data_IF_301965687795
#
_entry.id   IF_301965687795
#
_cell.length_a   1.000
_cell.length_b   1.000
_cell.length_c   1.000
_cell.angle_alpha   90.00
_cell.angle_beta   90.00
_cell.angle_gamma   90.00
#
_symmetry.space_group_name_H-M   'P 1'
#
loop_
_entity.id
_entity.type
_entity.pdbx_description
1 polymer ?
#
# COMPACT_ATOMS: atom_id res chain seq x y z
N UNK A 1 13.66 15.60 41.18
CA UNK A 1 13.27 16.55 39.76
C UNK A 1 14.46 17.68 39.57
N UNK A 2 15.29 17.81 38.96
CA UNK A 2 16.36 18.19 38.02
C UNK A 2 15.99 19.54 37.26
N UNK A 3 15.89 20.85 38.10
CA UNK A 3 15.63 21.94 37.27
C UNK A 3 16.73 21.76 36.07
N UNK A 4 15.98 21.39 34.59
CA UNK A 4 17.07 22.14 33.39
C UNK A 4 17.20 23.65 33.80
N UNK A 5 18.08 24.03 33.48
CA UNK A 5 18.99 25.24 33.45
C UNK A 5 18.80 26.12 32.33
N UNK A 6 18.21 27.30 32.12
CA UNK A 6 18.26 27.72 30.31
C UNK A 6 19.69 28.72 30.11
N UNK A 7 19.99 28.06 28.67
CA UNK A 7 21.13 28.56 28.35
C UNK A 7 22.08 29.85 28.73
N UNK A 8 20.79 30.42 28.49
CA UNK A 8 21.36 32.24 28.94
C UNK A 8 21.79 32.16 30.27
N UNK A 9 21.09 31.80 31.21
CA UNK A 9 21.67 31.58 32.62
C UNK A 9 23.23 30.71 32.60
N UNK A 10 22.98 30.24 32.07
CA UNK A 10 24.65 28.85 31.61
C UNK A 10 26.41 30.07 31.03
N UNK A 11 25.55 31.02 30.59
CA UNK A 11 26.50 31.81 29.79
C UNK A 11 26.57 33.50 30.68
N UNK A 12 25.90 33.24 32.37
CA UNK A 12 26.37 34.82 32.80
C UNK A 12 25.70 35.94 32.04
N UNK A 13 24.32 35.73 31.25
CA UNK A 13 23.75 37.09 30.25
C UNK A 13 22.67 37.50 31.07
N UNK A 14 22.43 37.19 31.88
CA UNK A 14 21.02 37.63 32.51
C UNK A 14 21.50 38.09 34.26
N UNK A 15 21.24 39.09 34.27
CA UNK A 15 20.62 40.36 35.10
C UNK A 15 19.49 40.09 36.20
N UNK A 16 19.15 39.42 37.01
CA UNK A 16 18.09 39.19 38.11
C UNK A 16 17.38 40.33 38.46
N UNK A 17 16.06 41.06 37.39
CA UNK A 17 14.88 41.72 38.06
C UNK A 17 13.62 41.11 38.22
N UNK A 18 13.71 41.50 39.49
CA UNK A 18 12.70 41.18 40.42
C UNK A 18 11.10 42.39 39.73
N UNK A 19 10.58 41.93 39.32
CA UNK A 19 8.87 42.35 39.42
C UNK A 19 8.04 41.56 39.53
N UNK A 20 6.70 41.91 40.45
CA UNK A 20 6.04 41.49 41.39
C UNK A 20 4.75 41.02 39.89
N UNK A 21 3.75 40.02 40.72
CA UNK A 21 2.68 38.96 40.01
C UNK A 21 1.73 40.72 39.55
N UNK A 22 0.86 40.39 38.21
CA UNK A 22 -0.46 40.83 38.38
C UNK A 22 -1.05 39.91 36.85
N UNK A 23 -2.52 39.29 37.30
CA UNK A 23 -3.33 38.32 36.66
C UNK A 23 -4.34 38.25 35.15
N UNK A 24 -4.14 37.42 34.75
CA UNK A 24 -5.27 37.06 33.70
C UNK A 24 -6.14 38.27 32.26
N UNK A 25 -6.32 37.57 31.64
CA UNK A 25 -7.27 36.33 30.98
C UNK A 25 -7.66 36.40 29.73
N UNK A 26 -7.59 34.88 29.37
CA UNK A 26 -8.82 34.25 28.48
C UNK A 26 -8.59 34.49 26.43
N UNK A 27 -8.73 33.72 25.59
CA UNK A 27 -9.38 32.33 25.60
C UNK A 27 -9.58 32.16 24.40
N UNK A 28 -9.44 31.30 23.28
CA UNK A 28 -9.98 30.79 21.91
C UNK A 28 -9.23 31.00 20.94
N UNK A 29 -9.31 30.25 19.78
CA UNK A 29 -9.90 29.40 18.79
C UNK A 29 -8.72 29.15 17.34
N UNK A 30 -8.87 27.84 17.44
CA UNK A 30 -9.06 26.97 16.02
C UNK A 30 -8.80 27.81 14.78
N UNK A 31 -8.37 26.44 13.95
CA UNK A 31 -8.65 26.34 12.44
C UNK A 31 -7.00 26.04 11.55
N UNK A 32 -6.81 25.65 11.49
CA UNK A 32 -6.26 24.75 9.99
C UNK A 32 -5.68 25.67 9.01
N UNK A 33 -5.15 25.07 7.96
CA UNK A 33 -4.78 24.94 6.86
C UNK A 33 -2.81 25.23 6.56
N UNK A 34 -2.35 24.44 6.46
CA UNK A 34 -1.46 24.93 5.09
C UNK A 34 -0.13 23.21 5.10
N UNK A 35 -0.76 22.41 4.69
CA UNK A 35 -0.03 21.04 3.96
C UNK A 35 0.07 21.61 1.79
N UNK A 36 0.80 22.25 1.70
CA UNK A 36 0.77 23.22 0.61
C UNK A 36 2.30 24.39 0.25
N UNK A 37 3.61 23.97 1.00
CA UNK A 37 4.23 24.74 0.51
C UNK A 37 5.62 24.38 0.68
N UNK A 38 5.77 23.06 0.23
CA UNK A 38 7.45 23.02 0.40
C UNK A 38 7.47 21.59 -1.19
N UNK A 39 6.87 22.38 -2.33
CA UNK A 39 7.47 21.82 -3.70
C UNK A 39 7.44 22.63 -4.53
N UNK A 40 8.44 23.42 -4.29
CA UNK A 40 8.82 24.63 -5.72
C UNK A 40 10.40 24.66 -4.79
N UNK A 41 11.68 24.26 -5.18
CA UNK A 41 12.89 24.72 -4.75
C UNK A 41 14.18 23.75 -5.81
N UNK A 42 13.63 23.75 -6.93
CA UNK A 42 14.84 23.25 -7.73
C UNK A 42 15.83 24.26 -7.65
N UNK A 43 16.79 24.65 -6.90
CA UNK A 43 18.15 24.79 -7.29
C UNK A 43 19.16 25.21 -6.42
N UNK A 44 20.13 23.86 -5.73
CA UNK A 44 21.03 23.81 -5.35
C UNK A 44 22.00 22.65 -5.32
N UNK A 45 22.25 22.06 -6.40
CA UNK A 45 22.80 20.70 -6.51
C UNK A 45 24.58 21.63 -6.45
N UNK A 46 25.35 22.09 -5.47
CA UNK A 46 26.14 21.88 -5.20
C UNK A 46 27.38 21.11 -5.56
N UNK A 47 28.54 20.44 -6.61
CA UNK A 47 29.09 19.51 -6.57
C UNK A 47 29.62 18.60 -5.54
N UNK A 48 29.10 17.32 -5.15
CA UNK A 48 29.72 16.57 -4.19
C UNK A 48 30.45 15.13 -5.21
N UNK A 49 31.54 14.94 -4.93
CA UNK A 49 32.87 14.14 -5.88
C UNK A 49 32.08 12.68 -5.63
N UNK A 50 31.84 12.26 -6.43
CA UNK A 50 31.67 10.22 -6.16
C UNK A 50 32.83 9.65 -6.22
N UNK A 51 32.98 9.27 -4.83
CA UNK A 51 33.67 8.23 -4.42
C UNK A 51 33.46 6.73 -4.89
N UNK A 52 33.69 5.57 -5.72
CA UNK A 52 33.61 4.65 -6.46
C UNK A 52 33.79 3.54 -5.08
N UNK A 53 33.26 3.26 -4.70
CA UNK A 53 33.64 1.70 -4.11
C UNK A 53 31.99 1.06 -4.49
N UNK A 54 32.37 0.23 -5.66
CA UNK A 54 31.48 -1.03 -6.12
C UNK A 54 31.55 -2.20 -5.35
N UNK A 55 30.98 -2.36 -4.22
CA UNK A 55 30.59 -3.75 -3.73
C UNK A 55 29.09 -4.16 -4.06
N UNK A 56 28.84 -4.90 -5.38
CA UNK A 56 27.98 -5.81 -5.67
C UNK A 56 27.19 -6.49 -4.21
N UNK A 57 26.23 -6.08 -3.93
CA UNK A 57 25.31 -7.03 -3.30
C UNK A 57 24.53 -7.60 -3.77
N UNK A 58 24.51 -8.74 -4.03
CA UNK A 58 23.82 -9.67 -4.66
C UNK A 58 22.67 -9.92 -3.01
N UNK A 59 21.17 -9.38 -3.39
CA UNK A 59 20.45 -9.73 -2.89
C UNK A 59 19.74 -11.55 -3.51
N UNK A 60 19.67 -12.23 -2.30
CA UNK A 60 18.75 -13.57 -2.32
C UNK A 60 17.58 -13.65 -2.51
N UNK A 61 17.48 -14.30 -3.70
CA UNK A 61 16.15 -14.68 -4.13
C UNK A 61 15.92 -15.75 -2.89
N UNK A 62 13.85 -15.43 -2.55
CA UNK A 62 13.46 -16.54 -1.49
C UNK A 62 13.32 -17.62 -2.41
N UNK A 63 14.20 -19.21 -1.91
CA UNK A 63 13.70 -20.16 -2.45
C UNK A 63 12.20 -20.74 -1.36
N UNK A 64 11.34 -20.80 -2.12
CA UNK A 64 9.91 -21.81 -1.81
C UNK A 64 10.20 -23.43 -1.83
N UNK A 65 10.19 -23.76 -0.59
CA UNK A 65 10.05 -25.05 -0.12
C UNK A 65 8.43 -25.43 -0.46
N UNK A 66 7.91 -26.11 -0.91
CA UNK A 66 6.48 -26.77 -1.08
C UNK A 66 6.84 -28.20 -0.72
N UNK A 67 5.88 -28.65 0.31
CA UNK A 67 5.49 -29.56 0.83
C UNK A 67 3.96 -29.69 1.05
N UNK A 68 2.95 -30.35 0.57
CA UNK A 68 2.55 -31.82 0.17
C UNK A 68 1.17 -31.67 0.00
N UNK A 69 1.23 -32.53 -1.14
CA UNK A 69 -0.36 -33.35 -1.67
C UNK A 69 -1.71 -32.96 -1.41
N UNK A 70 -2.25 -32.40 -3.12
CA UNK A 70 -3.53 -33.23 -3.51
C UNK A 70 -3.27 -32.54 -4.91
N UNK A 71 -4.03 -33.48 -5.51
CA UNK A 71 -4.57 -33.06 -7.16
C UNK A 71 -5.03 -31.92 -7.02
N UNK A 72 -5.12 -30.76 -6.72
CA UNK A 72 -5.86 -29.66 -6.96
C UNK A 72 -4.38 -29.06 -7.87
N UNK A 73 -4.83 -28.64 -9.22
CA UNK A 73 -3.76 -27.64 -10.19
C UNK A 73 -4.11 -26.18 -9.28
N UNK A 74 -2.33 -26.25 -8.67
CA UNK A 74 -1.93 -25.55 -7.84
C UNK A 74 -2.11 -24.01 -8.77
N UNK A 75 -2.85 -23.44 -9.34
CA UNK A 75 -3.17 -22.56 -10.32
C UNK A 75 -3.11 -21.12 -9.36
N UNK A 76 -2.10 -20.43 -10.00
CA UNK A 76 -1.21 -19.19 -9.49
C UNK A 76 -2.01 -18.43 -10.34
N UNK A 77 -2.70 -17.28 -9.03
CA UNK A 77 -3.68 -16.01 -9.50
C UNK A 77 -2.63 -15.38 -9.12
N UNK A 78 -1.89 -15.18 -10.87
CA UNK A 78 -1.13 -13.48 -10.98
C UNK A 78 -1.62 -12.47 -11.40
N UNK A 79 -2.37 -12.72 -12.61
CA UNK A 79 -3.18 -11.94 -13.11
C UNK A 79 -4.71 -12.23 -13.24
N UNK A 80 -5.72 -11.23 -13.91
CA UNK A 80 -7.07 -11.61 -14.15
C UNK A 80 -6.60 -12.49 -15.34
N UNK A 81 -8.10 -13.52 -15.24
CA UNK A 81 -8.38 -14.18 -16.09
C UNK A 81 -9.42 -14.03 -16.67
N UNK A 82 -9.59 -13.95 -17.99
CA UNK A 82 -11.14 -14.28 -18.89
C UNK A 82 -11.93 -15.53 -18.36
N UNK A 83 -13.54 -15.39 -18.40
CA UNK A 83 -14.40 -16.38 -18.29
C UNK A 83 -13.78 -17.91 -18.93
N UNK A 84 -13.37 -17.98 -20.66
CA UNK A 84 -13.31 -18.46 -21.18
C UNK A 84 -11.79 -18.63 -21.22
N UNK A 85 -11.32 -18.40 -20.77
CA UNK A 85 -9.63 -18.99 -20.26
C UNK A 85 -9.65 -19.72 -19.19
N UNK A 86 -10.75 -19.36 -17.98
CA UNK A 86 -10.93 -20.35 -16.88
C UNK A 86 -11.35 -21.46 -17.32
N UNK A 87 -12.43 -21.53 -18.25
CA UNK A 87 -13.37 -22.88 -19.11
C UNK A 87 -12.08 -23.69 -19.86
N UNK A 88 -11.37 -23.49 -20.46
CA UNK A 88 -10.31 -23.65 -21.14
C UNK A 88 -9.12 -24.80 -19.99
N UNK A 89 -8.75 -23.92 -19.16
CA UNK A 89 -8.21 -24.36 -18.08
C UNK A 89 -8.37 -25.35 -17.65
N UNK A 90 -10.28 -25.91 -17.49
CA UNK A 90 -10.33 -26.85 -16.69
C UNK A 90 -11.34 -27.80 -17.68
N UNK A 91 -10.93 -27.57 -18.47
CA UNK A 91 -11.42 -28.69 -19.69
C UNK A 91 -12.92 -28.37 -20.42
N UNK A 92 -13.83 -27.63 -20.17
CA UNK A 92 -14.70 -27.19 -20.59
C UNK A 92 -14.38 -26.59 -21.62
N UNK A 93 -15.23 -26.30 -22.91
CA UNK A 93 -16.08 -26.49 -23.68
C UNK A 93 -16.52 -25.36 -23.61
N UNK A 94 -16.76 -23.69 -24.27
CA UNK A 94 -17.33 -22.46 -24.06
C UNK A 94 -18.35 -22.48 -25.87
N UNK A 95 -18.73 -23.48 -25.51
CA UNK A 95 -19.68 -23.89 -26.56
C UNK A 95 -21.13 -23.48 -26.54
N UNK A 96 -21.67 -22.84 -27.55
CA UNK A 96 -23.15 -22.93 -27.70
C UNK A 96 -24.32 -24.61 -27.61
N UNK A 97 -23.60 -25.33 -27.68
CA UNK A 97 -23.88 -26.92 -28.68
C UNK A 97 -23.91 -27.82 -27.45
N UNK A 98 -24.39 -28.47 -26.47
CA UNK A 98 -24.24 -29.32 -25.70
C UNK A 98 -23.66 -28.77 -24.29
N UNK A 99 -23.96 -27.95 -24.20
CA UNK A 99 -23.55 -27.07 -22.70
C UNK A 99 -24.65 -26.66 -22.21
N UNK A 100 -24.83 -25.89 -20.97
CA UNK A 100 -26.12 -25.34 -20.49
C UNK A 100 -26.40 -24.03 -21.29
N UNK A 101 -25.30 -23.40 -21.66
CA UNK A 101 -25.50 -22.32 -23.03
C UNK A 101 -26.86 -22.43 -23.49
N UNK A 102 -27.06 -23.72 -24.28
CA UNK A 102 -27.86 -24.41 -25.17
C UNK A 102 -29.19 -24.39 -24.67
N UNK A 103 -29.13 -24.36 -23.25
CA UNK A 103 -30.75 -24.20 -22.64
C UNK A 103 -31.21 -22.79 -22.35
N UNK A 104 -30.06 -21.85 -22.09
CA UNK A 104 -30.50 -20.35 -22.15
C UNK A 104 -30.85 -19.79 -23.60
N UNK A 105 -30.43 -20.79 -24.89
CA UNK A 105 -30.68 -20.03 -26.28
C UNK A 105 -31.85 -20.59 -26.90
N UNK A 106 -32.55 -21.58 -26.12
CA UNK A 106 -33.68 -22.24 -26.30
C UNK A 106 -34.81 -21.20 -24.95
N UNK A 107 -34.34 -21.03 -23.92
CA UNK A 107 -35.26 -20.29 -23.25
C UNK A 107 -35.27 -18.67 -23.68
N UNK A 108 -34.21 -18.40 -24.25
CA UNK A 108 -34.51 -17.02 -25.05
C UNK A 108 -35.37 -16.79 -26.47
N UNK A 109 -35.32 -18.22 -27.04
CA UNK A 109 -35.94 -18.52 -28.92
C UNK A 109 -37.68 -18.33 -28.13
N UNK A 110 -37.95 -18.74 -26.80
CA UNK A 110 -39.89 -18.39 -26.51
C UNK A 110 -39.99 -17.40 -25.94
N UNK A 111 -41.06 -16.95 -26.64
CA UNK A 111 -42.24 -15.85 -26.31
C UNK A 111 -42.00 -15.62 -24.58
N UNK A 112 -41.39 -14.34 -24.04
CA UNK A 112 -40.87 -13.64 -23.20
C UNK A 112 -42.41 -13.71 -21.91
N UNK A 113 -43.24 -13.43 -22.86
CA UNK A 113 -45.33 -13.53 -21.99
C UNK A 113 -45.41 -14.86 -21.79
N UNK A 114 -45.08 -16.03 -21.87
CA UNK A 114 -45.54 -17.25 -21.65
C UNK A 114 -44.93 -17.14 -20.06
N UNK A 115 -46.34 -18.03 -19.49
CA UNK A 115 -45.76 -18.75 -17.76
C UNK A 115 -44.67 -19.60 -17.94
N UNK A 116 -44.08 -19.33 -16.61
CA UNK A 116 -42.78 -20.34 -16.54
C UNK A 116 -43.09 -21.83 -16.83
N UNK A 117 -43.91 -22.33 -16.35
CA UNK A 117 -44.20 -23.46 -16.09
C UNK A 117 -44.57 -24.33 -18.05
N UNK A 118 -44.85 -23.10 -18.70
CA UNK A 118 -45.05 -24.00 -20.41
C UNK A 118 -43.69 -23.41 -21.16
N UNK A 119 -42.74 -22.31 -21.04
CA UNK A 119 -41.97 -22.33 -20.66
C UNK A 119 -40.74 -23.78 -20.80
N UNK A 120 -40.45 -24.42 -19.68
CA UNK A 120 -39.89 -25.24 -19.08
C UNK A 120 -40.51 -26.32 -19.35
N UNK A 121 -41.49 -26.51 -19.77
CA UNK A 121 -42.32 -27.64 -20.60
C UNK A 121 -42.02 -27.73 -22.25
N UNK A 122 -41.59 -26.62 -22.34
CA UNK A 122 -41.44 -26.19 -23.58
C UNK A 122 -40.02 -26.53 -24.28
N UNK A 123 -39.00 -26.43 -23.33
CA UNK A 123 -37.60 -26.49 -23.58
C UNK A 123 -37.40 -27.94 -23.04
N UNK A 124 -37.85 -28.59 -22.58
CA UNK A 124 -37.84 -29.82 -22.17
C UNK A 124 -38.14 -30.95 -23.26
N UNK A 125 -39.77 -30.50 -23.86
CA UNK A 125 -39.89 -31.17 -25.29
C UNK A 125 -38.75 -30.93 -26.53
N UNK A 126 -38.36 -29.73 -26.56
CA UNK A 126 -37.26 -29.77 -28.02
C UNK A 126 -35.79 -30.25 -27.98
N UNK A 127 -35.83 -30.54 -26.25
CA UNK A 127 -34.72 -30.99 -26.03
C UNK A 127 -34.61 -32.77 -26.27
N UNK A 128 -35.94 -33.20 -25.83
CA UNK A 128 -35.77 -34.49 -26.35
C UNK A 128 -36.36 -34.86 -27.58
N UNK A 129 -37.21 -33.91 -28.59
CA UNK A 129 -37.15 -34.26 -29.94
C UNK A 129 -35.65 -33.99 -30.56
N UNK A 130 -34.55 -33.26 -29.95
CA UNK A 130 -33.21 -33.15 -30.39
C UNK A 130 -32.28 -34.42 -30.08
N UNK A 131 -32.76 -35.19 -29.27
CA UNK A 131 -31.99 -36.36 -28.96
C UNK A 131 -30.86 -35.84 -27.84
N UNK A 132 -30.87 -34.99 -27.02
CA UNK A 132 -30.01 -34.47 -26.23
C UNK A 132 -30.02 -34.51 -24.74
N UNK A 133 -28.90 -34.97 -24.17
CA UNK A 133 -29.22 -35.43 -22.41
C UNK A 133 -29.59 -34.23 -21.78
N UNK A 134 -30.71 -33.80 -21.59
CA UNK A 134 -30.96 -33.05 -20.54
C UNK A 134 -30.20 -32.74 -19.08
N UNK A 135 -29.82 -34.03 -18.63
CA UNK A 135 -28.83 -34.36 -17.18
C UNK A 135 -27.51 -33.89 -17.75
N UNK A 136 -26.90 -34.40 -18.86
CA UNK A 136 -25.42 -33.62 -18.98
C UNK A 136 -25.31 -32.35 -19.04
N UNK A 137 -26.59 -31.54 -19.93
CA UNK A 137 -26.24 -29.99 -19.86
C UNK A 137 -26.88 -29.38 -18.46
N UNK A 138 -27.40 -29.97 -17.45
CA UNK A 138 -27.65 -29.64 -16.20
C UNK A 138 -26.66 -29.97 -15.53
N UNK A 139 -25.57 -31.06 -15.15
CA UNK A 139 -24.41 -31.07 -14.63
C UNK A 139 -23.35 -30.74 -15.76
N UNK A 140 -23.11 -29.90 -17.09
CA UNK A 140 -22.12 -29.47 -17.36
C UNK A 140 -22.17 -28.08 -16.62
N UNK A 141 -23.53 -27.20 -16.87
CA UNK A 141 -24.36 -26.44 -15.50
C UNK A 141 -23.69 -26.03 -14.21
N UNK A 142 -23.63 -27.62 -13.41
CA UNK A 142 -23.07 -27.63 -12.34
C UNK A 142 -21.67 -27.55 -12.02
N UNK A 143 -20.70 -28.13 -13.01
CA UNK A 143 -19.32 -28.15 -13.20
C UNK A 143 -18.45 -26.59 -13.28
N UNK A 144 -19.75 -25.94 -14.43
CA UNK A 144 -19.33 -24.59 -14.36
C UNK A 144 -19.62 -24.06 -13.26
N UNK A 145 -20.49 -23.32 -12.90
CA UNK A 145 -20.57 -23.03 -11.11
C UNK A 145 -19.65 -23.86 -10.54
N UNK A 146 -19.32 -24.86 -10.17
CA UNK A 146 -18.30 -25.47 -9.10
C UNK A 146 -16.72 -25.02 -9.46
N UNK A 147 -16.37 -24.58 -10.77
CA UNK A 147 -15.37 -23.97 -11.29
C UNK A 147 -14.75 -22.93 -11.33
N UNK A 148 -16.11 -21.99 -11.13
CA UNK A 148 -16.27 -20.60 -11.07
C UNK A 148 -15.96 -20.52 -9.45
N UNK A 149 -16.58 -21.03 -8.85
CA UNK A 149 -16.64 -20.57 -7.52
C UNK A 149 -15.09 -21.71 -7.06
N UNK A 150 -15.33 -22.03 -7.36
CA UNK A 150 -13.14 -22.86 -7.13
C UNK A 150 -12.59 -21.56 -7.23
N UNK A 151 -12.15 -20.95 -8.47
CA UNK A 151 -11.36 -19.95 -8.67
C UNK A 151 -11.86 -18.90 -8.32
N UNK A 152 -13.10 -18.15 -8.17
CA UNK A 152 -13.55 -17.21 -7.05
C UNK A 152 -12.55 -16.86 -6.25
N UNK A 153 -12.91 -18.06 -5.16
CA UNK A 153 -12.56 -18.14 -3.64
C UNK A 153 -11.14 -18.50 -3.42
N UNK A 154 -10.80 -18.91 -4.58
CA UNK A 154 -8.50 -18.61 -5.00
C UNK A 154 -8.28 -17.71 -5.15
N UNK A 155 -8.73 -16.96 -6.13
CA UNK A 155 -8.26 -15.63 -6.84
C UNK A 155 -8.39 -14.40 -5.27
N UNK A 156 -9.67 -14.93 -4.73
CA UNK A 156 -9.68 -14.03 -3.44
C UNK A 156 -8.61 -14.60 -2.54
N UNK A 157 -8.35 -15.11 -1.84
CA UNK A 157 -7.54 -15.63 -1.30
C UNK A 157 -6.10 -15.19 -1.43
N UNK A 158 -5.57 -15.67 -2.29
CA UNK A 158 -4.44 -15.13 -2.91
C UNK A 158 -4.19 -14.11 -3.00
N UNK A 159 -4.72 -13.53 -3.90
CA UNK A 159 -5.04 -11.91 -4.02
C UNK A 159 -4.72 -11.29 -2.56
N UNK A 160 -5.43 -11.51 -1.26
CA UNK A 160 -5.78 -10.66 -0.21
C UNK A 160 -4.56 -10.66 0.54
N UNK A 161 -3.76 -12.52 0.11
CA UNK A 161 -2.57 -12.58 1.49
C UNK A 161 -1.47 -11.77 0.88
N UNK A 162 -1.63 -11.61 -0.75
CA UNK A 162 -0.39 -11.01 -0.74
C UNK A 162 -0.47 -9.67 -0.98
N UNK A 163 -2.14 -8.88 -0.68
CA UNK A 163 -2.10 -7.69 -0.69
C UNK A 163 -1.74 -6.97 1.09
N UNK A 164 -2.10 -8.01 2.36
CA UNK A 164 -1.55 -8.43 3.42
C UNK A 164 0.19 -7.87 3.45
N UNK A 165 0.66 -8.93 2.74
CA UNK A 165 2.13 -9.27 2.60
C UNK A 165 2.47 -7.31 2.53
N UNK A 166 2.21 -6.71 1.46
CA UNK A 166 2.57 -5.54 0.91
C UNK A 166 2.21 -4.26 1.78
N UNK A 167 1.32 -4.53 2.36
CA UNK A 167 0.45 -3.82 3.90
C UNK A 167 1.69 -3.47 4.85
N UNK A 168 2.52 -4.91 5.27
CA UNK A 168 3.27 -5.22 6.39
C UNK A 168 4.52 -4.61 5.64
N UNK A 169 4.92 -4.96 4.74
CA UNK A 169 6.41 -4.27 4.17
C UNK A 169 6.46 -3.04 3.82
N UNK A 170 4.91 -2.15 3.19
CA UNK A 170 4.92 -0.50 3.53
C UNK A 170 4.74 -0.04 5.15
N UNK A 171 4.31 -0.58 5.94
CA UNK A 171 4.72 -0.37 7.44
C UNK A 171 5.85 -0.50 7.95
N UNK A 172 6.90 -1.49 7.65
CA UNK A 172 8.40 -1.61 7.94
C UNK A 172 9.00 -0.33 7.15
N UNK A 173 8.96 -0.24 5.92
CA UNK A 173 9.71 0.53 5.28
C UNK A 173 9.35 2.05 5.52
N UNK A 174 7.71 2.34 5.86
CA UNK A 174 7.56 4.08 6.75
C UNK A 174 8.06 4.12 7.52
N UNK A 175 8.56 2.82 9.06
CA UNK A 175 8.93 2.94 10.13
C UNK A 175 10.33 3.57 9.82
N UNK A 176 11.38 2.81 9.27
CA UNK A 176 12.60 2.81 8.52
C UNK A 176 12.78 4.17 8.16
N UNK A 177 11.56 4.77 7.50
CA UNK A 177 11.78 6.71 7.02
C UNK A 177 11.64 7.41 7.52
N UNK A 178 10.62 7.03 8.43
CA UNK A 178 10.47 7.95 10.12
C UNK A 178 11.92 7.82 11.15
N UNK A 179 12.25 7.08 11.10
CA UNK A 179 13.65 6.86 11.93
C UNK A 179 14.71 7.58 10.97
N UNK A 180 14.95 7.26 9.90
CA UNK A 180 16.14 8.39 9.74
C UNK A 180 15.72 9.96 9.51
N UNK A 181 14.54 10.08 9.54
CA UNK A 181 14.34 11.64 9.43
C UNK A 181 13.83 12.41 10.67
N UNK A 182 13.90 11.37 11.77
CA UNK A 182 14.03 11.46 12.94
C UNK A 182 15.62 11.94 14.06
N UNK A 183 16.62 11.20 12.76
CA UNK A 183 18.10 11.49 12.92
C UNK A 183 18.99 12.75 12.04
N UNK A 184 17.95 12.41 11.37
CA UNK A 184 18.27 13.83 9.84
C UNK A 184 17.89 15.13 11.48
N UNK A 185 16.59 15.75 11.51
CA UNK A 185 16.24 16.20 12.12
C UNK A 185 17.15 16.54 13.96
N UNK A 186 17.33 15.68 14.24
CA UNK A 186 18.50 15.43 15.88
C UNK A 186 19.97 16.01 15.20
N UNK A 187 20.08 15.58 14.04
CA UNK A 187 21.48 16.23 13.36
C UNK A 187 21.79 17.96 13.30
N UNK A 188 20.28 18.42 12.02
CA UNK A 188 20.51 19.59 11.95
C UNK A 188 20.34 20.40 13.52
N UNK A 189 19.54 19.91 14.22
CA UNK A 189 19.62 20.59 16.04
C UNK A 189 21.29 20.82 16.05
N UNK A 190 21.63 19.78 16.19
CA UNK A 190 23.05 19.78 16.74
C UNK A 190 23.97 20.71 15.60
N UNK A 191 23.77 20.94 14.84
CA UNK A 191 24.54 21.68 13.62
C UNK A 191 24.44 22.93 13.96
N UNK A 192 22.97 23.38 14.36
CA UNK A 192 22.67 24.58 14.59
C UNK A 192 23.34 25.10 15.84
N UNK A 193 23.18 24.20 16.95
CA UNK A 193 23.97 25.00 18.47
C UNK A 193 25.56 25.04 18.23
N UNK A 194 25.46 24.29 17.39
CA UNK A 194 27.39 23.93 17.89
C UNK A 194 27.70 25.44 17.00
N UNK A 195 27.46 25.19 15.92
CA UNK A 195 27.45 26.62 14.95
C UNK A 195 27.12 28.12 15.70
N UNK A 196 26.31 28.13 16.85
CA UNK A 196 26.20 29.42 17.53
C UNK A 196 27.02 29.05 18.42
N UNK A 197 27.50 28.14 19.37
CA UNK A 197 28.56 27.82 20.38
C UNK A 197 29.74 28.48 19.76
N UNK A 198 30.26 28.12 18.70
CA UNK A 198 31.17 28.68 17.81
C UNK A 198 31.47 29.73 17.51
N UNK A 199 29.92 30.63 17.35
CA UNK A 199 29.90 31.98 16.59
C UNK A 199 29.93 32.93 18.17
N UNK A 200 29.75 32.80 18.99
CA UNK A 200 29.57 33.67 20.82
C UNK A 200 31.17 33.20 21.05
N UNK A 201 31.85 32.38 21.05
CA UNK A 201 33.33 32.11 21.19
C UNK A 201 34.29 33.12 20.48
N UNK A 202 33.79 32.84 19.25
CA UNK A 202 34.91 33.88 17.88
C UNK A 202 34.24 35.25 18.28
N UNK A 203 33.32 35.44 18.79
CA UNK A 203 32.71 37.32 19.26
C UNK A 203 33.79 37.54 19.96
N UNK A 204 33.92 36.31 21.52
CA UNK A 204 34.57 36.94 22.42
C UNK A 204 35.89 37.04 22.32
N UNK A 205 36.68 36.45 21.29
CA UNK A 205 37.97 36.35 20.94
C UNK A 205 38.40 37.29 20.32
N UNK A 206 37.47 37.40 18.86
CA UNK A 206 37.54 38.99 18.37
C UNK A 206 37.47 40.34 19.46
N UNK A 207 36.66 40.33 20.48
CA UNK A 207 36.49 41.56 21.36
C UNK A 207 38.04 41.57 22.37
N UNK A 208 38.38 40.37 22.12
CA UNK A 208 39.76 40.54 23.02
C UNK A 208 40.87 40.93 22.14
N UNK A 209 40.89 40.21 21.30
CA UNK A 209 41.96 41.03 19.81
C UNK A 209 42.06 42.41 19.68
N UNK A 210 40.33 42.86 19.36
CA UNK A 210 40.21 44.41 19.69
C UNK A 210 40.68 45.33 20.37
N UNK A 211 40.64 45.07 21.58
CA UNK A 211 40.95 45.42 23.11
C UNK A 211 42.60 45.61 22.97
N UNK A 212 43.51 44.74 22.16
CA UNK A 212 44.91 45.29 22.16
C UNK A 212 45.31 45.70 20.59
N UNK A 213 44.76 47.05 20.16
CA UNK A 213 44.88 47.26 19.16
C UNK A 213 46.55 47.20 18.82
N UNK A 214 47.02 47.11 17.48
CA UNK A 214 48.06 47.04 16.76
C UNK A 214 48.68 48.48 16.51
#
# INVERSE_FOLDING_TARGET
MSKIMSILEKCNLVEKVNVEKVKNTNLNEENTNQLSEVLNDENNIAKVQVIHHKEEIKAPKPVIKKTSSEMETDMEYENKMMIDEIYSLHGLENSNINTVFMLQNLINALPQSLPKDVVKQSVINIINASNVDLNQLLSDGEKRLEILGKVKDGYYNQTNMRIVEYKKEIAKLSSLISNCQEQIKTKESMVEEQLYLIKCEAQKIDGIIDFFPK
#
